data_IF_338483886600
#
_entry.id   IF_338483886600
#
_cell.length_a   1.000
_cell.length_b   1.000
_cell.length_c   1.000
_cell.angle_alpha   90.00
_cell.angle_beta   90.00
_cell.angle_gamma   90.00
#
_symmetry.space_group_name_H-M   'P 1'
#
loop_
_entity.id
_entity.type
_entity.pdbx_description
1 polymer ?
#
# COMPACT_ATOMS: atom_id res chain seq x y z
N UNK A 1 9.35 -3.70 3.94
CA UNK A 1 10.27 -3.96 3.40
C UNK A 1 10.89 -4.85 4.39
N UNK A 2 11.72 -4.23 5.81
CA UNK A 2 12.29 -4.95 6.90
C UNK A 2 11.08 -6.29 7.26
N UNK A 3 9.96 -5.87 7.92
CA UNK A 3 9.11 -6.60 8.38
C UNK A 3 8.39 -7.74 7.43
N UNK A 4 8.62 -7.97 5.91
CA UNK A 4 7.90 -9.06 5.26
C UNK A 4 8.84 -10.09 5.51
N UNK A 5 10.01 -10.11 5.57
CA UNK A 5 11.29 -10.49 5.37
C UNK A 5 10.96 -11.79 5.76
N UNK A 6 11.17 -11.61 7.31
CA UNK A 6 10.97 -12.72 8.25
C UNK A 6 9.98 -13.78 8.47
N UNK A 7 8.52 -12.94 7.81
CA UNK A 7 6.85 -13.80 7.54
C UNK A 7 7.11 -14.71 6.25
N UNK A 8 8.04 -13.79 5.41
CA UNK A 8 7.92 -14.65 3.71
C UNK A 8 8.58 -15.95 4.13
N UNK A 9 9.53 -16.50 4.55
CA UNK A 9 10.05 -17.91 4.53
C UNK A 9 9.73 -18.77 5.46
N UNK A 10 8.70 -17.81 6.92
CA UNK A 10 7.86 -18.77 7.48
C UNK A 10 6.48 -19.17 7.27
N UNK A 11 5.76 -17.62 6.32
CA UNK A 11 4.54 -18.77 5.51
C UNK A 11 4.39 -19.65 5.51
N UNK A 12 4.85 -20.25 3.82
CA UNK A 12 5.12 -21.06 3.23
C UNK A 12 5.24 -22.46 4.17
N UNK A 13 5.92 -22.54 4.88
CA UNK A 13 6.73 -23.26 6.10
C UNK A 13 5.25 -23.64 6.93
N UNK A 14 4.75 -22.38 7.51
CA UNK A 14 3.46 -22.56 8.65
C UNK A 14 2.34 -22.64 7.74
N UNK A 15 2.46 -22.35 6.33
CA UNK A 15 0.62 -22.94 6.01
C UNK A 15 0.87 -24.51 5.66
N UNK A 16 2.06 -24.92 5.08
CA UNK A 16 1.92 -26.53 5.05
C UNK A 16 1.93 -27.16 6.50
N UNK A 17 2.37 -26.51 7.56
CA UNK A 17 2.14 -27.34 9.02
C UNK A 17 1.06 -26.72 9.95
N UNK A 18 0.82 -25.84 9.46
CA UNK A 18 -1.00 -25.35 10.28
C UNK A 18 -1.40 -24.83 9.22
N UNK A 19 -2.43 -24.69 8.74
CA UNK A 19 -3.29 -24.46 7.27
C UNK A 19 -4.43 -23.42 8.29
N UNK A 20 -4.70 -23.85 9.64
CA UNK A 20 -6.07 -22.90 10.44
C UNK A 20 -5.51 -22.40 11.72
N UNK A 21 -3.98 -22.67 12.14
CA UNK A 21 -3.79 -21.58 13.32
C UNK A 21 -4.29 -19.95 13.50
N UNK A 22 -4.66 -20.27 14.89
CA UNK A 22 -5.25 -18.63 15.41
C UNK A 22 -3.89 -17.57 14.76
N UNK A 23 -2.37 -17.61 14.72
CA UNK A 23 -1.39 -16.90 14.60
C UNK A 23 -1.44 -16.31 13.01
N UNK A 24 -1.28 -17.96 12.18
CA UNK A 24 -1.39 -17.13 10.72
C UNK A 24 -2.07 -16.30 9.95
N UNK A 25 -3.25 -16.28 10.25
CA UNK A 25 -4.46 -15.00 10.48
C UNK A 25 -4.27 -13.76 11.18
N UNK A 26 -3.19 -13.43 12.41
CA UNK A 26 -3.00 -12.54 12.96
C UNK A 26 -1.64 -12.04 12.12
N UNK A 27 -1.07 -13.22 11.35
CA UNK A 27 -0.29 -12.73 10.36
C UNK A 27 -0.03 -11.76 9.45
N UNK A 28 -1.25 -12.34 8.68
CA UNK A 28 -2.10 -12.19 7.43
C UNK A 28 -2.70 -10.98 7.28
N UNK A 29 -3.01 -10.61 8.76
CA UNK A 29 -3.79 -9.04 8.92
C UNK A 29 -2.83 -8.61 9.15
N UNK A 30 -1.60 -8.21 9.74
CA UNK A 30 -0.72 -7.36 10.20
C UNK A 30 0.19 -7.11 8.81
N UNK A 31 0.35 -8.33 7.83
CA UNK A 31 1.12 -7.87 6.45
C UNK A 31 0.30 -7.24 5.46
N UNK A 32 -1.16 -7.06 5.61
CA UNK A 32 -1.70 -6.57 4.64
C UNK A 32 -1.73 -5.15 5.07
N UNK A 33 -1.79 -4.38 6.41
CA UNK A 33 -1.82 -2.82 7.13
C UNK A 33 -0.47 -2.41 6.65
N UNK A 34 0.63 -3.52 7.47
CA UNK A 34 2.01 -3.23 6.96
C UNK A 34 2.39 -2.39 5.20
N UNK A 35 1.75 -2.84 4.47
CA UNK A 35 1.70 -3.19 2.91
C UNK A 35 0.81 -1.49 3.04
N UNK A 36 -0.19 -1.36 3.01
CA UNK A 36 -0.57 0.53 3.25
C UNK A 36 -0.15 0.89 3.63
N UNK A 37 0.73 1.04 4.67
CA UNK A 37 1.40 2.23 5.33
C UNK A 37 3.27 2.43 4.19
N UNK A 38 3.28 1.49 3.97
CA UNK A 38 4.61 1.13 2.83
C UNK A 38 4.15 2.12 1.58
N UNK A 39 3.02 1.69 1.26
CA UNK A 39 2.43 2.34 -0.35
C UNK A 39 2.29 3.86 0.02
N UNK A 40 1.62 4.47 0.62
CA UNK A 40 1.60 5.83 1.63
C UNK A 40 2.82 6.38 1.70
N UNK A 41 3.69 6.03 2.08
CA UNK A 41 4.88 5.93 2.86
C UNK A 41 6.01 6.08 1.37
N UNK A 42 6.53 5.14 0.61
CA UNK A 42 6.81 5.69 -0.89
C UNK A 42 6.24 6.69 -1.62
N UNK A 43 4.71 6.40 -1.71
CA UNK A 43 4.19 7.61 -2.66
C UNK A 43 4.60 9.44 -1.79
N UNK A 44 4.45 9.52 -0.59
CA UNK A 44 4.75 10.39 -0.38
C UNK A 44 6.37 10.85 -0.31
N UNK A 45 7.03 10.00 -0.59
CA UNK A 45 8.94 9.86 -0.65
C UNK A 45 9.09 10.73 -2.11
N UNK A 46 8.27 9.68 -2.95
CA UNK A 46 8.54 9.96 -4.34
C UNK A 46 8.26 11.62 -4.38
N UNK A 47 7.07 11.73 -3.93
CA UNK A 47 6.22 13.49 -4.46
C UNK A 47 6.95 14.15 -3.80
N UNK A 48 7.61 14.01 -2.64
CA UNK A 48 8.58 15.14 -1.92
C UNK A 48 10.11 15.42 -3.19
N UNK A 49 10.62 14.31 -3.39
CA UNK A 49 11.85 13.89 -4.41
C UNK A 49 11.44 15.06 -5.44
N UNK A 50 10.50 14.56 -5.85
CA UNK A 50 9.94 15.58 -7.14
C UNK A 50 9.99 17.29 -6.84
N UNK A 51 9.52 17.11 -5.44
CA UNK A 51 8.92 18.44 -5.16
C UNK A 51 10.39 19.68 -4.76
N UNK A 52 10.85 18.48 -4.10
CA UNK A 52 12.71 19.22 -4.14
C UNK A 52 13.08 19.69 -5.15
N UNK A 53 12.73 19.02 -6.45
CA UNK A 53 13.43 18.90 -7.48
C UNK A 53 12.51 20.58 -8.72
N UNK A 54 11.40 21.68 -7.62
CA UNK A 54 11.05 22.18 -8.27
C UNK A 54 9.88 22.05 -9.34
N UNK A 55 10.22 20.15 -10.06
CA UNK A 55 9.08 19.94 -10.93
C UNK A 55 7.72 20.35 -10.97
N UNK A 56 6.85 20.55 -11.79
CA UNK A 56 5.26 20.21 -11.98
C UNK A 56 5.10 19.42 -10.56
N UNK A 57 3.88 19.88 -10.29
CA UNK A 57 2.74 18.78 -8.93
C UNK A 57 2.17 17.78 -9.80
N UNK A 58 2.27 18.10 -10.97
CA UNK A 58 1.46 16.73 -11.73
C UNK A 58 2.79 15.65 -12.00
N UNK A 59 3.90 15.98 -12.26
CA UNK A 59 5.35 15.17 -12.16
C UNK A 59 5.38 14.14 -11.08
N UNK A 60 5.10 15.42 -9.68
CA UNK A 60 5.43 14.96 -8.54
C UNK A 60 4.18 13.77 -8.04
N UNK A 61 3.29 13.72 -8.56
CA UNK A 61 2.30 12.97 -8.39
C UNK A 61 2.59 11.56 -9.14
N UNK A 62 2.84 11.77 -10.02
CA UNK A 62 3.03 10.50 -11.26
C UNK A 62 5.49 10.09 -10.56
N UNK A 63 5.84 10.83 -9.96
CA UNK A 63 7.03 10.15 -9.65
C UNK A 63 6.74 9.26 -8.19
N UNK A 64 5.72 9.80 -7.36
CA UNK A 64 5.21 9.18 -6.34
C UNK A 64 4.64 7.89 -6.24
N UNK A 65 3.43 7.67 -7.08
CA UNK A 65 3.23 6.79 -8.04
C UNK A 65 4.02 5.86 -8.50
N UNK A 66 5.31 6.07 -9.07
CA UNK A 66 5.57 5.22 -9.66
C UNK A 66 6.47 4.44 -8.52
N UNK A 67 6.89 5.61 -7.51
CA UNK A 67 8.15 4.66 -6.82
C UNK A 67 7.61 3.48 -6.05
N UNK A 68 6.08 3.96 -5.80
CA UNK A 68 5.30 3.32 -4.58
C UNK A 68 4.82 1.97 -5.61
N UNK A 69 4.53 1.90 -6.68
CA UNK A 69 4.18 0.89 -7.91
C UNK A 69 5.69 0.03 -7.81
N UNK A 70 6.84 0.65 -7.95
CA UNK A 70 7.85 -0.04 -8.29
C UNK A 70 8.43 -1.17 -7.12
N UNK A 71 8.13 -0.18 -5.69
CA UNK A 71 8.15 -1.37 -4.50
C UNK A 71 7.26 -2.59 -4.28
N UNK A 72 5.93 -2.15 -4.86
CA UNK A 72 4.86 -3.25 -4.96
C UNK A 72 5.78 -4.26 -6.07
N UNK A 73 5.76 -4.34 -7.21
CA UNK A 73 6.44 -4.73 -8.02
C UNK A 73 7.64 -5.91 -7.34
N UNK A 74 8.59 -4.77 -7.02
CA UNK A 74 10.10 -5.83 -6.54
C UNK A 74 9.41 -6.63 -5.11
N UNK A 75 8.76 -5.93 -4.93
CA UNK A 75 8.61 -6.85 -3.69
C UNK A 75 7.28 -8.63 -4.54
N UNK A 76 6.87 -8.67 -5.63
CA UNK A 76 6.11 -9.61 -5.90
C UNK A 76 7.18 -10.35 -6.78
N UNK A 77 8.17 -9.80 -7.40
CA UNK A 77 9.03 -10.71 -8.25
C UNK A 77 9.90 -11.12 -7.17
N UNK A 78 10.53 -11.20 -6.60
CA UNK A 78 11.32 -11.61 -5.58
C UNK A 78 10.44 -12.99 -4.94
N UNK A 79 9.45 -12.55 -4.51
CA UNK A 79 8.30 -13.87 -3.82
C UNK A 79 7.98 -14.70 -5.25
N UNK A 80 8.31 -14.44 -5.71
CA UNK A 80 7.87 -15.39 -6.95
C UNK A 80 6.18 -15.45 -7.51
N UNK A 81 5.73 -14.72 -7.10
CA UNK A 81 4.27 -14.31 -6.95
C UNK A 81 3.16 -13.26 -8.08
N UNK A 82 2.40 -13.61 -8.37
CA UNK A 82 1.88 -12.51 -9.81
C UNK A 82 2.12 -11.16 -9.58
N UNK A 83 2.38 -10.48 -9.72
CA UNK A 83 2.22 -9.06 -10.02
C UNK A 83 0.76 -8.67 -9.60
N UNK A 84 0.97 -8.30 -8.42
CA UNK A 84 -0.55 -7.61 -7.78
C UNK A 84 -1.18 -6.34 -8.24
N UNK A 85 -0.36 -5.62 -9.19
CA UNK A 85 -0.79 -4.51 -10.43
C UNK A 85 -1.42 -5.22 -11.47
N UNK A 86 -1.57 -6.28 -12.25
CA UNK A 86 -1.42 -6.54 -13.21
C UNK A 86 -2.84 -7.25 -13.04
N UNK A 87 -3.40 -7.52 -11.72
CA UNK A 87 -4.95 -8.60 -11.62
C UNK A 87 -6.04 -7.52 -11.69
N UNK A 88 -6.81 -7.55 -12.64
CA UNK A 88 -8.13 -7.24 -12.81
C UNK A 88 -9.04 -7.17 -11.59
N UNK A 89 -8.73 -7.37 -10.05
CA UNK A 89 -9.48 -6.96 -8.91
C UNK A 89 -8.71 -6.32 -8.06
N UNK A 90 -7.61 -5.49 -8.68
CA UNK A 90 -6.41 -5.14 -7.43
C UNK A 90 -6.21 -3.42 -7.41
N UNK A 91 -7.62 -2.88 -8.59
CA UNK A 91 -7.04 -1.50 -8.86
C UNK A 91 -6.26 -0.52 -8.10
N UNK A 92 -7.19 -1.04 -6.80
CA UNK A 92 -7.23 -0.25 -5.51
C UNK A 92 -5.50 0.32 -4.97
N UNK A 93 -4.57 -0.83 -5.82
CA UNK A 93 -3.29 -0.39 -5.56
C UNK A 93 -3.15 1.05 -6.40
N UNK A 94 -2.84 0.98 -7.47
CA UNK A 94 -2.66 2.59 -8.29
C UNK A 94 -3.15 3.58 -7.78
N UNK A 95 -4.55 3.48 -7.83
CA UNK A 95 -5.23 4.44 -7.17
C UNK A 95 -5.27 5.07 -5.64
N UNK A 96 -4.97 4.37 -4.75
CA UNK A 96 -4.82 4.58 -3.29
C UNK A 96 -2.96 4.96 -3.86
N UNK A 97 -2.41 4.56 -4.03
CA UNK A 97 -0.87 5.63 -4.20
C UNK A 97 -1.17 6.76 -5.01
N UNK A 98 -2.14 6.71 -6.11
CA UNK A 98 -2.50 8.29 -7.16
C UNK A 98 -3.44 9.15 -5.98
N UNK A 99 -3.74 8.95 -4.94
CA UNK A 99 -4.41 9.60 -4.04
C UNK A 99 -3.97 10.22 -3.03
N UNK A 100 -2.74 9.45 -2.12
CA UNK A 100 -2.08 9.36 -1.09
C UNK A 100 -0.81 10.92 -1.50
N UNK A 101 -0.14 10.07 -3.15
CA UNK A 101 0.71 11.39 -3.65
C UNK A 101 -0.11 12.83 -3.69
N UNK A 102 -1.79 12.60 -3.97
CA UNK A 102 -2.47 13.62 -4.36
C UNK A 102 -2.78 14.80 -3.17
N UNK A 103 -3.32 13.83 -2.51
CA UNK A 103 -3.21 14.44 -0.57
C UNK A 103 -2.09 15.25 -0.04
N UNK A 104 -0.85 14.55 -0.33
CA UNK A 104 0.31 15.04 0.06
C UNK A 104 0.62 16.70 -0.70
N UNK A 105 0.48 16.53 -2.06
CA UNK A 105 0.63 17.64 -2.51
C UNK A 105 -0.62 18.69 -2.39
N UNK A 106 -1.94 18.35 -2.38
CA UNK A 106 -2.94 19.35 -2.02
C UNK A 106 -2.62 20.04 -0.86
N UNK A 107 -2.46 19.11 0.75
CA UNK A 107 -1.97 19.37 1.78
C UNK A 107 -0.32 20.54 1.33
N UNK A 108 0.35 20.16 0.43
CA UNK A 108 1.49 21.04 0.59
C UNK A 108 1.59 22.63 -0.15
N UNK A 109 0.50 22.48 -1.45
CA UNK A 109 0.01 23.71 -1.52
C UNK A 109 -0.38 24.49 -0.28
N UNK A 110 -1.49 24.15 0.62
CA UNK A 110 -1.55 25.18 1.92
C UNK A 110 -0.41 24.92 2.84
N UNK A 111 -0.16 24.85 2.80
CA UNK A 111 1.45 25.55 3.51
C UNK A 111 1.74 24.62 5.10
N UNK A 112 0.41 23.65 5.06
CA UNK A 112 0.88 23.05 6.42
C UNK A 112 1.96 22.85 7.14
N UNK A 113 1.76 22.50 8.27
CA UNK A 113 3.11 21.68 8.90
C UNK A 113 3.54 20.01 7.97
N UNK A 114 4.69 19.89 8.00
CA UNK A 114 5.35 18.69 7.87
C UNK A 114 5.03 17.67 8.23
N UNK A 115 4.67 17.73 9.20
CA UNK A 115 3.90 16.29 9.96
C UNK A 115 2.87 16.16 9.33
N UNK A 116 1.84 17.38 9.16
CA UNK A 116 0.12 17.01 8.74
C UNK A 116 0.13 16.72 7.45
N UNK A 117 1.03 17.45 6.27
CA UNK A 117 1.55 16.71 5.21
C UNK A 117 1.78 15.43 5.03
N UNK A 118 2.70 14.66 5.60
CA UNK A 118 2.95 12.94 5.63
C UNK A 118 1.49 12.34 6.53
N UNK A 119 0.61 13.16 7.63
CA UNK A 119 -0.26 12.43 7.86
C UNK A 119 -1.29 11.98 6.72
N UNK A 120 -1.76 13.51 6.13
CA UNK A 120 -2.89 13.74 5.33
C UNK A 120 -2.51 12.15 4.18
N UNK A 121 -1.46 11.96 3.91
CA UNK A 121 -0.89 10.94 2.34
C UNK A 121 -1.09 9.61 2.99
N UNK A 122 -0.35 8.99 4.51
CA UNK A 122 -0.44 7.83 5.49
C UNK A 122 -2.00 7.71 5.14
N UNK A 123 -2.61 8.65 6.11
CA UNK A 123 -4.21 8.28 6.32
C UNK A 123 -5.00 8.21 5.35
N UNK A 124 -4.66 8.79 4.02
CA UNK A 124 -5.82 8.45 2.76
C UNK A 124 -5.01 6.79 2.10
N UNK A 125 -3.92 6.46 2.36
CA UNK A 125 -3.47 5.32 2.25
C UNK A 125 -4.42 3.98 3.46
N UNK A 126 -4.60 4.42 4.28
CA UNK A 126 -5.07 3.55 5.17
C UNK A 126 -6.34 3.30 4.94
N UNK A 127 -7.10 5.03 4.77
CA UNK A 127 -8.67 4.85 4.51
C UNK A 127 -8.93 3.94 3.13
N UNK A 128 -7.78 4.43 2.09
CA UNK A 128 -8.58 3.58 0.71
C UNK A 128 -8.01 1.84 1.06
N UNK A 129 -7.24 1.27 1.87
CA UNK A 129 -7.64 0.26 2.59
C UNK A 129 -8.88 -0.25 2.79
N UNK A 130 -9.29 0.45 4.49
CA UNK A 130 -10.12 0.33 4.73
C UNK A 130 -11.57 0.22 4.01
N UNK A 131 -11.92 0.83 2.85
CA UNK A 131 -12.30 1.12 2.09
C UNK A 131 -12.59 -0.36 1.26
N UNK A 132 -10.99 -0.87 0.97
CA UNK A 132 -11.29 -2.00 0.12
C UNK A 132 -11.20 -2.75 0.73
N UNK A 133 -11.05 -3.43 2.08
CA UNK A 133 -11.72 -4.85 2.75
C UNK A 133 -13.55 -4.66 2.82
N UNK A 134 -14.05 -3.37 3.23
CA UNK A 134 -15.52 -3.61 3.15
C UNK A 134 -16.05 -3.38 1.85
N UNK A 135 -15.46 -3.80 0.69
CA UNK A 135 -15.69 -3.80 -0.57
C UNK A 135 -15.52 -5.70 -1.21
N UNK A 136 -15.17 -6.30 -0.48
CA UNK A 136 -14.87 -7.81 -1.05
C UNK A 136 -15.93 -8.52 -1.01
N UNK A 137 -16.54 -8.81 -2.10
CA UNK A 137 -17.31 -9.94 -2.47
C UNK A 137 -17.28 -11.10 -1.31
N UNK A 138 -16.09 -11.67 -1.32
CA UNK A 138 -16.01 -12.72 -0.79
C UNK A 138 -16.18 -13.00 0.94
N UNK A 139 -16.72 -11.25 1.56
CA UNK A 139 -17.38 -11.54 2.72
C UNK A 139 -18.45 -11.23 2.55
N UNK A 140 -18.85 -10.85 1.69
CA UNK A 140 -20.61 -10.58 1.57
C UNK A 140 -21.42 -11.85 1.26
N UNK A 141 -20.18 -13.18 0.49
CA UNK A 141 -20.77 -14.63 0.07
C UNK A 141 -20.71 -15.50 1.41
N UNK A 142 -19.53 -15.24 2.16
CA UNK A 142 -19.96 -15.29 3.60
C UNK A 142 -20.83 -14.57 4.78
N UNK A 143 -21.71 -13.90 4.30
CA UNK A 143 -22.98 -13.04 5.11
C UNK A 143 -23.89 -13.09 4.92
N UNK A 144 -24.40 -14.01 3.41
CA UNK A 144 -25.77 -14.40 2.73
C UNK A 144 -25.79 -15.96 3.60
N UNK A 145 -27.24 -16.04 4.35
CA UNK A 145 -27.58 -17.23 4.62
C UNK A 145 -28.03 -18.51 3.78
#
# INVERSE_FOLDING_TARGET
>A
VVCASAAFLLAPYANERWPDGPMVEAWGSFMKWGDAIGVGAFAIIGAHCGLRRKMPYAACVLFGLMTATFGGITRDVICQRPVRVLHNNREQYATVALCSAAAYIATTLLGFHPAVRVASGVGTSLVGRYWATHRDPAQLAKMLP
#
